data_IF_627438477284
#
_entry.id   IF_627438477284
#
_cell.length_a   1.000
_cell.length_b   1.000
_cell.length_c   1.000
_cell.angle_alpha   90.00
_cell.angle_beta   90.00
_cell.angle_gamma   90.00
#
_symmetry.space_group_name_H-M   'P 1'
#
loop_
_entity.id
_entity.type
_entity.pdbx_description
1 polymer ?
#
# COMPACT_ATOMS: atom_id res chain seq x y z
N UNK A 1 -24.79 -25.37 -53.70
CA UNK A 1 -23.88 -24.31 -53.27
C UNK A 1 -23.46 -24.65 -51.68
N UNK A 2 -22.02 -24.40 -51.92
CA UNK A 2 -21.22 -25.30 -50.83
C UNK A 2 -21.33 -24.34 -49.33
N UNK A 3 -20.93 -24.86 -48.23
CA UNK A 3 -20.16 -24.40 -47.06
C UNK A 3 -20.75 -25.59 -45.66
N UNK A 4 -19.82 -26.33 -44.96
CA UNK A 4 -18.33 -26.26 -44.56
C UNK A 4 -18.06 -25.01 -43.81
N UNK A 5 -17.87 -24.69 -42.20
CA UNK A 5 -16.94 -25.42 -41.55
C UNK A 5 -17.23 -25.68 -40.32
N UNK A 6 -16.86 -26.37 -39.05
CA UNK A 6 -16.00 -26.18 -37.94
C UNK A 6 -16.04 -25.63 -36.85
N UNK A 7 -16.44 -25.53 -35.55
CA UNK A 7 -15.87 -26.29 -34.58
C UNK A 7 -16.44 -25.92 -33.32
N UNK A 8 -16.38 -26.84 -32.15
CA UNK A 8 -15.41 -27.23 -31.59
C UNK A 8 -15.76 -28.01 -30.54
N UNK A 9 -14.76 -28.92 -29.79
CA UNK A 9 -14.13 -30.10 -28.81
C UNK A 9 -14.87 -29.31 -27.78
N UNK A 10 -15.77 -29.38 -26.83
CA UNK A 10 -15.36 -29.08 -25.39
C UNK A 10 -14.64 -29.83 -24.63
N UNK A 11 -13.29 -29.24 -24.25
CA UNK A 11 -12.31 -30.34 -23.87
C UNK A 11 -13.16 -30.33 -22.24
N UNK A 12 -13.36 -31.88 -21.37
CA UNK A 12 -13.53 -31.89 -20.29
C UNK A 12 -12.61 -31.26 -19.42
N UNK A 13 -12.31 -30.14 -18.87
CA UNK A 13 -11.75 -29.41 -18.28
C UNK A 13 -11.84 -29.97 -16.69
N UNK A 14 -11.38 -30.46 -16.09
CA UNK A 14 -11.39 -30.95 -14.66
C UNK A 14 -11.26 -30.34 -13.80
N UNK A 15 -12.12 -30.35 -12.79
CA UNK A 15 -12.46 -29.76 -11.61
C UNK A 15 -10.86 -29.07 -10.29
N UNK A 16 -10.87 -27.93 -10.42
CA UNK A 16 -9.72 -27.34 -9.63
C UNK A 16 -9.94 -28.12 -7.86
N UNK A 17 -8.71 -29.23 -7.54
CA UNK A 17 -8.79 -29.81 -6.91
C UNK A 17 -9.44 -29.03 -4.82
N UNK A 18 -10.34 -29.92 -4.50
CA UNK A 18 -10.08 -30.02 -3.13
C UNK A 18 -9.07 -29.62 -2.43
N UNK A 19 -8.06 -28.34 -1.97
CA UNK A 19 -7.44 -28.91 -0.97
C UNK A 19 -8.34 -28.73 0.86
N UNK A 20 -8.76 -30.16 0.94
CA UNK A 20 -8.46 -30.01 2.33
C UNK A 20 -7.69 -29.72 3.32
N UNK A 21 -8.52 -28.80 4.32
CA UNK A 21 -7.45 -28.14 5.60
C UNK A 21 -8.42 -29.00 6.92
N UNK A 22 -8.08 -29.37 7.34
CA UNK A 22 -8.39 -30.17 8.66
C UNK A 22 -9.59 -29.09 9.80
N UNK A 23 -10.24 -28.86 9.48
CA UNK A 23 -11.45 -28.59 10.79
C UNK A 23 -10.71 -29.32 11.87
N UNK A 24 -10.19 -28.73 13.22
CA UNK A 24 -10.76 -28.48 14.30
C UNK A 24 -9.97 -27.36 15.02
N UNK A 25 -10.29 -26.64 15.69
CA UNK A 25 -10.51 -26.42 17.36
C UNK A 25 -9.45 -26.71 18.21
N UNK A 26 -8.94 -25.39 18.59
CA UNK A 26 -8.77 -24.88 19.87
C UNK A 26 -8.96 -23.40 19.82
N UNK A 27 -10.07 -23.15 20.32
CA UNK A 27 -9.99 -21.77 20.73
C UNK A 27 -9.50 -21.27 22.12
N UNK A 28 -7.94 -20.35 21.71
CA UNK A 28 -7.31 -19.95 22.47
C UNK A 28 -7.61 -18.52 23.04
N UNK A 29 -8.19 -18.49 24.03
CA UNK A 29 -8.38 -16.80 24.61
C UNK A 29 -7.71 -15.80 24.06
N UNK A 30 -7.69 -14.89 23.50
CA UNK A 30 -7.02 -13.63 22.96
C UNK A 30 -7.13 -12.61 23.88
N UNK A 31 -6.23 -12.82 25.41
CA UNK A 31 -6.19 -11.63 26.07
C UNK A 31 -6.05 -10.26 25.60
N UNK A 32 -6.90 -9.54 25.86
CA UNK A 32 -6.83 -7.95 25.07
C UNK A 32 -5.45 -7.38 24.80
N UNK A 33 -5.03 -7.07 23.44
CA UNK A 33 -4.11 -6.49 23.37
C UNK A 33 -3.99 -4.94 24.04
N UNK A 34 -3.16 -4.54 24.71
CA UNK A 34 -2.14 -3.80 25.19
C UNK A 34 -2.05 -2.65 24.10
N UNK A 35 -2.59 -1.55 23.75
CA UNK A 35 -2.38 -0.90 22.57
C UNK A 35 -0.68 -0.59 22.40
N UNK A 36 -0.29 -0.71 21.32
CA UNK A 36 0.85 -1.05 20.37
C UNK A 36 1.19 0.09 20.59
N UNK A 37 2.31 0.30 21.55
CA UNK A 37 3.18 1.19 21.98
C UNK A 37 3.56 1.97 20.39
N UNK A 38 3.37 3.34 20.49
CA UNK A 38 3.50 4.12 19.54
C UNK A 38 5.27 4.12 18.84
N UNK A 39 5.57 3.23 19.07
CA UNK A 39 6.87 2.90 18.07
C UNK A 39 7.59 4.58 17.46
N UNK A 40 8.26 5.33 18.17
CA UNK A 40 8.55 6.35 17.89
C UNK A 40 9.45 6.44 16.82
N UNK A 41 8.94 7.03 15.65
CA UNK A 41 9.07 6.43 14.20
C UNK A 41 10.03 7.35 13.91
N UNK A 42 11.57 7.57 13.87
CA UNK A 42 12.90 8.31 13.37
C UNK A 42 12.13 8.91 13.16
N UNK A 43 12.89 9.88 12.90
CA UNK A 43 12.97 11.00 11.17
C UNK A 43 13.45 10.10 10.04
N UNK A 44 13.15 10.94 8.93
CA UNK A 44 14.09 10.14 7.73
C UNK A 44 15.69 10.50 8.22
N UNK A 45 15.90 11.65 8.86
CA UNK A 45 17.46 12.41 8.58
C UNK A 45 18.13 11.01 10.24
N UNK A 46 17.30 10.74 11.15
CA UNK A 46 17.65 9.90 12.14
C UNK A 46 18.18 8.51 11.46
N UNK A 47 16.91 7.75 10.76
CA UNK A 47 16.76 6.80 9.97
C UNK A 47 18.14 6.47 9.07
N UNK A 48 18.24 7.54 8.52
CA UNK A 48 19.87 7.36 7.20
C UNK A 48 20.71 7.65 8.17
N UNK A 49 20.97 8.59 9.32
CA UNK A 49 21.99 8.33 10.36
C UNK A 49 22.06 6.90 10.74
N UNK A 50 21.16 6.59 11.54
CA UNK A 50 21.61 4.97 11.85
C UNK A 50 21.88 3.83 10.52
N UNK A 51 21.22 4.30 9.71
CA UNK A 51 21.88 2.95 8.74
C UNK A 51 23.42 3.14 8.04
N UNK A 52 23.83 4.19 8.21
CA UNK A 52 25.04 4.69 7.64
C UNK A 52 26.02 4.43 9.17
N UNK A 53 25.20 4.20 9.87
CA UNK A 53 26.09 3.95 11.56
C UNK A 53 26.43 2.39 11.44
N UNK A 54 25.13 1.47 11.26
CA UNK A 54 25.25 -0.16 11.18
C UNK A 54 25.92 -0.22 9.70
N UNK A 55 25.75 0.49 8.60
CA UNK A 55 26.65 -0.05 7.52
C UNK A 55 28.74 0.16 7.94
N UNK A 56 28.51 0.95 8.17
CA UNK A 56 30.19 1.17 9.14
C UNK A 56 30.66 -0.04 9.97
N UNK A 57 29.84 -0.11 10.98
CA UNK A 57 29.66 -1.35 11.91
C UNK A 57 30.40 -3.02 10.81
N UNK A 58 28.99 -2.80 9.70
CA UNK A 58 29.00 -4.21 9.06
C UNK A 58 30.87 -4.25 8.73
N UNK A 59 30.94 -2.95 7.85
CA UNK A 59 32.60 -2.54 7.49
C UNK A 59 33.73 -3.01 8.63
N UNK A 60 33.16 -2.70 9.04
CA UNK A 60 34.60 -2.42 10.58
C UNK A 60 34.66 -3.99 10.92
N UNK A 61 33.30 -4.88 11.26
CA UNK A 61 33.33 -6.22 11.60
C UNK A 61 34.06 -7.09 10.83
N UNK A 62 33.41 -6.78 8.73
CA UNK A 62 33.87 -7.85 8.07
C UNK A 62 35.84 -7.44 8.01
N UNK A 63 36.13 -6.52 8.51
CA UNK A 63 37.48 -6.12 8.47
C UNK A 63 38.35 -6.94 9.14
N UNK A 64 37.66 -6.79 10.81
CA UNK A 64 37.89 -7.65 11.72
C UNK A 64 38.45 -8.56 11.77
N UNK A 65 37.18 -9.58 11.47
CA UNK A 65 36.83 -10.84 10.71
C UNK A 65 38.35 -11.98 10.16
N UNK A 66 38.25 -10.92 8.75
CA UNK A 66 38.93 -10.84 8.30
C UNK A 66 40.62 -11.04 8.87
N UNK A 67 40.55 -10.22 9.24
CA UNK A 67 42.11 -10.40 10.31
C UNK A 67 42.73 -11.12 11.48
N UNK A 68 41.55 -11.36 11.96
CA UNK A 68 41.43 -11.94 13.27
C UNK A 68 42.18 -13.47 13.16
N UNK A 69 42.21 -13.67 14.75
CA UNK A 69 42.99 -15.03 14.62
C UNK A 69 41.51 -16.14 14.98
N UNK A 70 41.95 -17.48 13.98
CA UNK A 70 40.91 -18.44 14.22
C UNK A 70 39.96 -18.49 15.28
N UNK A 71 40.32 -18.38 16.65
CA UNK A 71 39.76 -18.52 17.74
C UNK A 71 38.76 -16.95 17.90
N UNK A 72 38.58 -16.04 17.29
CA UNK A 72 38.48 -14.75 17.39
C UNK A 72 37.21 -14.98 16.65
N UNK A 73 37.34 -15.71 15.61
CA UNK A 73 36.72 -15.39 14.19
C UNK A 73 34.58 -15.54 14.68
N UNK A 74 34.75 -16.77 15.66
CA UNK A 74 33.37 -17.17 15.78
C UNK A 74 32.48 -15.62 16.45
N UNK A 75 33.21 -15.21 17.21
CA UNK A 75 32.65 -14.95 18.33
C UNK A 75 31.93 -13.36 17.38
N UNK A 76 33.11 -12.77 16.54
CA UNK A 76 32.96 -11.44 15.16
C UNK A 76 32.51 -11.97 14.14
N UNK A 77 31.70 -12.87 13.94
CA UNK A 77 30.43 -13.37 13.36
C UNK A 77 29.31 -13.89 13.81
N UNK A 78 29.43 -13.95 15.33
CA UNK A 78 28.24 -13.45 16.27
C UNK A 78 27.55 -11.89 15.85
N UNK A 79 28.39 -11.34 16.35
CA UNK A 79 28.43 -10.06 16.14
C UNK A 79 27.65 -9.61 15.17
N UNK A 80 28.80 -9.86 13.78
CA UNK A 80 28.44 -9.52 12.03
C UNK A 80 26.25 -9.83 12.06
N UNK A 81 26.62 -11.33 12.59
CA UNK A 81 24.79 -12.00 12.14
C UNK A 81 24.36 -11.05 12.82
N UNK A 82 24.12 -10.79 14.04
CA UNK A 82 22.62 -10.02 14.94
C UNK A 82 23.00 -8.35 14.16
N UNK A 83 24.07 -7.74 13.80
CA UNK A 83 23.91 -6.28 13.28
C UNK A 83 23.27 -6.30 11.97
N UNK A 84 22.99 -7.88 11.20
CA UNK A 84 22.65 -7.90 9.72
C UNK A 84 21.07 -7.83 9.81
N UNK A 85 21.19 -9.21 11.05
CA UNK A 85 19.63 -9.41 11.50
C UNK A 85 18.77 -8.49 11.69
N UNK A 86 19.46 -7.40 12.56
CA UNK A 86 18.10 -5.94 12.86
C UNK A 86 18.38 -5.29 11.65
N UNK A 87 19.23 -5.21 10.91
CA UNK A 87 19.20 -4.83 9.43
C UNK A 87 18.06 -4.88 9.04
N UNK A 88 17.94 -6.56 8.31
CA UNK A 88 17.35 -6.83 7.76
C UNK A 88 15.45 -7.11 8.17
N UNK A 89 15.60 -7.08 9.75
CA UNK A 89 13.96 -7.32 10.49
C UNK A 89 13.41 -5.87 9.99
N UNK A 90 14.20 -4.87 10.75
CA UNK A 90 13.91 -3.47 10.55
C UNK A 90 13.41 -3.02 8.90
N UNK A 91 13.86 -3.61 7.61
CA UNK A 91 13.62 -3.81 6.13
C UNK A 91 12.57 -4.36 5.99
N UNK A 92 12.06 -5.48 6.75
CA UNK A 92 11.28 -5.86 6.61
C UNK A 92 9.76 -5.88 7.32
N UNK A 93 9.89 -5.23 8.45
CA UNK A 93 8.85 -4.04 9.48
C UNK A 93 8.61 -2.96 8.17
N UNK A 94 9.61 -2.38 7.90
CA UNK A 94 9.58 -1.32 6.77
C UNK A 94 8.39 -1.42 5.71
N UNK A 95 8.78 -2.75 5.11
CA UNK A 95 7.86 -2.94 3.85
C UNK A 95 6.13 -3.85 4.41
N UNK A 96 6.49 -4.55 5.91
CA UNK A 96 5.02 -4.69 6.25
C UNK A 96 4.13 -3.69 6.66
N UNK A 97 4.78 -2.25 7.17
CA UNK A 97 3.87 -1.10 7.00
C UNK A 97 3.71 -0.48 6.26
N UNK A 98 4.68 -0.47 5.23
CA UNK A 98 3.80 0.05 4.06
C UNK A 98 2.40 -0.70 3.43
N UNK A 99 2.93 -2.19 3.17
CA UNK A 99 1.94 -2.71 2.52
C UNK A 99 0.33 -2.34 3.27
N UNK A 100 0.65 -2.62 4.73
CA UNK A 100 -0.32 -1.99 5.88
C UNK A 100 -1.32 -1.10 5.35
N UNK A 101 -0.36 0.38 5.22
CA UNK A 101 -1.03 1.24 4.38
C UNK A 101 -1.47 1.96 2.79
N UNK A 102 -0.91 0.53 2.39
CA UNK A 102 -1.73 1.00 1.46
C UNK A 102 -3.16 0.26 1.15
N UNK A 103 -2.96 -0.89 1.89
CA UNK A 103 -4.23 -1.70 1.92
C UNK A 103 -5.35 -0.61 2.39
N UNK A 104 -5.06 -0.22 3.79
CA UNK A 104 -5.82 1.05 4.35
C UNK A 104 -6.39 2.02 3.42
N UNK A 105 -5.68 2.65 3.09
CA UNK A 105 -5.70 3.86 1.50
C UNK A 105 -6.52 3.00 0.29
N UNK A 106 -6.59 1.71 0.26
CA UNK A 106 -7.51 0.69 -0.78
C UNK A 106 -8.95 0.89 0.29
N UNK A 107 -8.83 0.18 1.53
CA UNK A 107 -10.17 0.04 2.16
C UNK A 107 -10.96 1.69 2.14
N UNK A 108 -9.69 2.25 2.67
CA UNK A 108 -10.59 4.00 2.27
C UNK A 108 -11.05 4.45 0.93
N UNK A 109 -11.09 3.92 -0.09
CA UNK A 109 -11.06 4.05 -1.31
C UNK A 109 -12.34 3.34 -1.32
N UNK A 110 -12.11 2.11 -1.76
CA UNK A 110 -13.88 1.65 -1.42
C UNK A 110 -15.06 1.95 -0.75
N UNK A 111 -14.62 2.35 0.35
CA UNK A 111 -15.72 3.25 1.29
C UNK A 111 -15.99 4.00 0.73
N UNK A 112 -15.04 5.39 0.45
CA UNK A 112 -15.69 6.76 -0.66
C UNK A 112 -16.67 6.25 -1.73
N UNK A 113 -16.25 5.13 -2.73
CA UNK A 113 -16.86 4.62 -3.85
C UNK A 113 -18.21 4.06 -3.81
N UNK A 114 -18.17 3.25 -2.31
CA UNK A 114 -19.28 2.69 -1.22
C UNK A 114 -20.36 3.87 -1.06
N UNK A 115 -19.95 4.59 -0.58
CA UNK A 115 -20.49 6.38 -0.28
C UNK A 115 -21.15 7.32 -1.33
N UNK A 116 -20.40 6.99 -2.45
CA UNK A 116 -20.92 7.71 -3.40
C UNK A 116 -21.94 6.81 -4.27
N UNK A 117 -22.04 5.47 -4.24
CA UNK A 117 -23.04 4.56 -5.14
C UNK A 117 -24.28 4.34 -4.56
N UNK A 118 -24.20 5.06 -2.84
CA UNK A 118 -25.23 4.99 -1.84
C UNK A 118 -26.41 6.26 -2.32
N UNK A 119 -25.63 7.22 -2.42
CA UNK A 119 -25.70 8.49 -3.02
C UNK A 119 -26.31 8.92 -4.76
N UNK A 120 -25.64 7.85 -5.60
CA UNK A 120 -25.59 8.40 -6.65
C UNK A 120 -27.32 8.58 -7.42
N UNK A 121 -28.09 7.75 -6.82
CA UNK A 121 -29.68 7.75 -7.06
C UNK A 121 -30.32 9.41 -7.03
N UNK A 122 -29.81 9.92 -5.82
CA UNK A 122 -30.27 11.44 -5.17
C UNK A 122 -29.21 12.12 -6.11
N UNK A 123 -28.60 12.12 -6.66
CA UNK A 123 -27.47 12.89 -7.36
C UNK A 123 -28.28 12.97 -8.93
N UNK A 124 -28.47 11.50 -9.54
CA UNK A 124 -29.07 11.16 -10.39
C UNK A 124 -30.17 12.27 -10.97
N UNK A 125 -31.33 11.80 -9.59
CA UNK A 125 -32.11 13.05 -9.31
C UNK A 125 -32.43 14.23 -9.33
N UNK A 126 -31.24 14.94 -8.45
CA UNK A 126 -31.36 16.42 -8.47
C UNK A 126 -30.27 17.02 -9.98
N UNK A 127 -30.06 15.81 -10.64
CA UNK A 127 -29.61 16.51 -12.21
C UNK A 127 -30.32 16.51 -13.10
N UNK A 128 -31.42 15.48 -12.96
CA UNK A 128 -32.62 15.95 -13.91
C UNK A 128 -33.47 17.32 -13.19
N UNK A 129 -33.81 17.45 -12.08
CA UNK A 129 -34.34 18.73 -11.57
C UNK A 129 -33.31 19.77 -11.73
N UNK A 130 -32.10 20.20 -11.73
CA UNK A 130 -31.86 20.93 -12.57
C UNK A 130 -31.42 21.15 -13.73
N UNK A 131 -31.48 20.17 -14.50
CA UNK A 131 -32.07 20.13 -16.19
C UNK A 131 -33.55 20.96 -16.60
N UNK A 132 -34.54 20.43 -16.27
CA UNK A 132 -35.64 21.24 -16.22
C UNK A 132 -35.95 22.60 -15.84
N UNK A 133 -35.12 22.62 -14.30
CA UNK A 133 -35.30 23.97 -13.80
C UNK A 133 -34.16 25.14 -14.38
N UNK A 134 -33.70 24.63 -15.50
CA UNK A 134 -32.58 25.66 -15.98
C UNK A 134 -31.03 25.75 -15.02
N UNK A 135 -30.89 25.46 -13.70
CA UNK A 135 -30.01 25.74 -12.95
C UNK A 135 -29.00 25.32 -13.28
N UNK A 136 -28.88 23.90 -14.10
CA UNK A 136 -28.20 23.05 -14.91
C UNK A 136 -26.87 24.55 -15.99
N UNK A 137 -27.76 24.92 -16.42
CA UNK A 137 -26.91 26.05 -17.62
C UNK A 137 -26.19 26.80 -16.70
N UNK A 138 -27.05 27.86 -15.95
CA UNK A 138 -26.79 28.69 -14.72
C UNK A 138 -25.35 28.12 -13.88
N UNK A 139 -25.51 26.83 -13.44
CA UNK A 139 -24.19 26.69 -12.61
C UNK A 139 -23.23 26.30 -13.53
N UNK A 140 -23.63 25.94 -14.95
CA UNK A 140 -22.54 25.82 -15.65
C UNK A 140 -21.52 26.88 -16.29
N UNK A 141 -22.77 28.15 -16.65
CA UNK A 141 -22.02 29.31 -17.33
C UNK A 141 -21.13 30.15 -15.66
N UNK A 142 -21.54 29.79 -14.48
CA UNK A 142 -21.27 30.37 -13.04
C UNK A 142 -19.31 29.51 -13.65
N UNK A 143 -19.75 27.90 -13.40
CA UNK A 143 -18.30 27.63 -13.24
C UNK A 143 -17.10 27.94 -14.51
N UNK A 144 -17.80 28.24 -15.70
CA UNK A 144 -17.33 28.69 -17.06
C UNK A 144 -16.61 30.12 -16.40
N UNK A 145 -17.39 31.08 -15.66
CA UNK A 145 -16.74 32.60 -15.22
C UNK A 145 -15.21 32.07 -14.08
N UNK A 146 -15.96 31.61 -13.07
CA UNK A 146 -14.41 30.92 -12.42
C UNK A 146 -13.57 30.13 -12.35
N UNK A 147 -13.03 29.34 -13.77
CA UNK A 147 -11.95 29.25 -14.14
C UNK A 147 -11.67 29.66 -15.62
N UNK A 148 -12.62 31.00 -16.09
CA UNK A 148 -11.53 31.74 -16.45
C UNK A 148 -11.14 32.71 -15.79
N UNK A 149 -11.79 33.29 -14.91
CA UNK A 149 -10.73 34.24 -13.39
C UNK A 149 -9.61 33.36 -12.49
N UNK A 150 -9.70 31.99 -12.52
CA UNK A 150 -8.39 31.37 -11.86
C UNK A 150 -7.32 31.11 -12.79
N UNK A 151 -7.85 31.01 -14.51
CA UNK A 151 -6.70 30.90 -14.97
C UNK A 151 -5.60 32.06 -15.88
N UNK A 152 -6.55 33.22 -15.02
CA UNK A 152 -6.23 34.84 -15.93
C UNK A 152 -5.19 35.11 -14.29
N UNK A 153 -6.09 34.62 -13.32
CA UNK A 153 -5.05 34.88 -11.94
C UNK A 153 -3.70 34.16 -11.91
N UNK A 154 -3.89 32.84 -12.57
CA UNK A 154 -2.61 31.62 -12.40
C UNK A 154 -1.73 32.56 -13.09
N UNK A 155 -2.10 33.05 -14.42
CA UNK A 155 -1.26 33.61 -15.58
C UNK A 155 -0.59 34.96 -15.05
N UNK A 156 -1.17 35.60 -14.11
CA UNK A 156 -0.41 36.65 -13.60
C UNK A 156 0.94 36.62 -12.96
N UNK A 157 0.34 35.12 -11.80
CA UNK A 157 1.00 34.63 -11.11
C UNK A 157 2.54 34.54 -11.41
N UNK A 158 2.43 33.63 -12.72
CA UNK A 158 3.71 33.59 -13.74
C UNK A 158 4.51 34.28 -14.72
N UNK A 159 4.12 35.42 -14.56
CA UNK A 159 4.41 36.62 -15.09
C UNK A 159 5.12 37.71 -13.84
#
# INVERSE_FOLDING_TARGET
FAKAEKADNFVEAGAPAECNLPVEAAAVKSAPQAPAEAQKTLTPAEQKKQFKARRKLIKKLVKAYRKAPEAEKPAIKAQLAEVVSQGVDAGISYVKARIAAERANLDNWEAKVKAEEANLPAVKAQRVEDLLSGEAKRKHKAAKKAWKKQMKEAKRHMR
#
